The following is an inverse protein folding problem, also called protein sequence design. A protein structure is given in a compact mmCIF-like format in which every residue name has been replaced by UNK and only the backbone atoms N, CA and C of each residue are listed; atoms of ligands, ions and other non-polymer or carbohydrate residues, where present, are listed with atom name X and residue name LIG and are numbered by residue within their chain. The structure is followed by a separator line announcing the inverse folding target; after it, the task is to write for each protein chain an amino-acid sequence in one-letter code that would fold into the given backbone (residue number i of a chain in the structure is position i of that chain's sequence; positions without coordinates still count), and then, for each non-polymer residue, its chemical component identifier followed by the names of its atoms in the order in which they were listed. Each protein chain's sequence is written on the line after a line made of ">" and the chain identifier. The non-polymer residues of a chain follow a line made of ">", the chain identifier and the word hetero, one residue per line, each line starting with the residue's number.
data_IF_078517970604
#
_entry.id   IF_078517970604
#
_cell.length_a   1.000
_cell.length_b   1.000
_cell.length_c   1.000
_cell.angle_alpha   90.00
_cell.angle_beta   90.00
_cell.angle_gamma   90.00
#
_symmetry.space_group_name_H-M   'P 1'
#
loop_
_entity.id
_entity.type
_entity.pdbx_description
1 polymer ?
#
# COMPACT_ATOMS: atom_id res chain seq x y z
N UNK A 1 -2.47 11.86 -11.37
CA UNK A 1 -2.58 11.42 -9.81
C UNK A 1 -1.19 10.47 -9.21
N UNK A 2 -0.90 11.02 -8.26
CA UNK A 2 -0.32 9.59 -7.51
C UNK A 2 -0.84 9.30 -6.65
N UNK A 3 -0.68 7.72 -5.83
CA UNK A 3 -1.54 6.96 -4.81
C UNK A 3 -0.57 6.79 -3.64
N UNK A 4 -0.67 6.78 -2.42
CA UNK A 4 0.04 6.07 -1.58
C UNK A 4 -0.90 5.70 -0.42
N UNK A 5 -0.22 4.79 -0.44
CA UNK A 5 -1.18 3.58 0.34
C UNK A 5 -0.58 3.01 1.60
N UNK A 6 -1.26 3.26 2.83
CA UNK A 6 -0.80 2.59 4.13
C UNK A 6 -1.73 1.42 4.74
N UNK A 7 -0.85 0.34 4.52
CA UNK A 7 -1.52 -0.77 4.54
C UNK A 7 -1.85 -1.42 6.12
N UNK A 8 -2.73 -2.27 6.43
CA UNK A 8 -2.98 -3.09 7.46
C UNK A 8 -3.42 -4.05 6.55
N UNK A 9 -3.85 -5.38 7.98
CA UNK A 9 -3.94 -6.96 7.42
C UNK A 9 -4.95 -6.74 7.02
N UNK A 10 -5.60 -7.43 5.41
CA UNK A 10 -6.89 -7.11 4.84
C UNK A 10 -7.72 -5.93 4.43
N UNK A 11 -6.70 -4.74 4.78
CA UNK A 11 -7.60 -3.32 4.46
C UNK A 11 -6.57 -2.22 4.29
N UNK A 12 -6.30 -0.97 3.47
CA UNK A 12 -5.55 0.24 3.76
C UNK A 12 -6.42 1.12 3.68
N UNK A 13 -5.13 2.46 3.98
CA UNK A 13 -5.85 3.73 3.77
C UNK A 13 -5.09 4.18 2.20
N UNK A 14 -5.61 4.46 1.25
CA UNK A 14 -5.22 4.82 0.26
C UNK A 14 -5.73 6.83 0.21
N UNK A 15 -4.30 7.47 0.00
CA UNK A 15 -4.90 8.90 -0.17
C UNK A 15 -3.75 8.99 -2.27
N UNK A 16 -4.52 10.05 -2.35
CA UNK A 16 -4.60 10.02 -3.94
C UNK A 16 -4.06 11.77 -3.64
N UNK A 17 -3.47 12.04 -4.29
CA UNK A 17 -2.92 13.51 -4.78
C UNK A 17 -1.92 13.79 -5.79
N UNK A 18 -2.47 15.12 -6.41
CA UNK A 18 -2.60 16.03 -7.89
C UNK A 18 -0.25 15.89 -7.42
N UNK A 19 -0.14 16.38 -8.53
CA UNK A 19 1.45 16.71 -8.36
C UNK A 19 1.65 17.92 -8.11
N UNK A 20 1.05 19.49 -7.47
CA UNK A 20 0.87 20.06 -6.61
C UNK A 20 0.78 19.65 -5.05
N UNK A 21 0.50 17.96 -5.04
CA UNK A 21 0.79 18.31 -3.67
C UNK A 21 -0.76 17.92 -3.36
N UNK A 22 -1.86 18.35 -3.71
CA UNK A 22 -3.03 18.53 -3.35
C UNK A 22 -3.81 16.99 -3.30
N UNK A 23 -4.96 16.80 -2.11
CA UNK A 23 -5.14 15.42 -1.74
C UNK A 23 -6.54 15.28 -2.95
N UNK A 24 -6.79 14.71 -3.87
CA UNK A 24 -8.09 14.38 -4.32
C UNK A 24 -8.76 13.71 -3.88
N UNK A 25 -8.14 12.74 -3.37
CA UNK A 25 -9.18 11.57 -2.62
C UNK A 25 -8.67 10.90 -1.47
N UNK A 26 -9.36 10.60 -0.47
CA UNK A 26 -8.88 9.64 0.71
C UNK A 26 -9.60 8.81 0.96
N UNK A 27 -9.55 7.89 1.61
CA UNK A 27 -10.63 6.27 1.68
C UNK A 27 -9.39 5.35 2.29
N UNK A 28 -10.67 4.46 2.76
CA UNK A 28 -10.05 3.15 3.31
C UNK A 28 -10.38 2.48 2.29
N UNK A 29 -9.58 1.34 2.01
CA UNK A 29 -10.12 0.15 0.71
C UNK A 29 -10.20 -0.87 1.47
N UNK A 30 -10.70 -2.04 1.59
CA UNK A 30 -10.65 -3.43 1.58
C UNK A 30 -9.59 -3.95 0.59
N UNK A 31 -8.71 -4.92 1.55
CA UNK A 31 -7.97 -5.51 0.10
C UNK A 31 -8.22 -6.89 0.49
N UNK A 32 -9.77 -7.67 1.14
CA UNK A 32 -9.66 -9.30 0.70
C UNK A 32 -11.47 -9.39 1.20
N UNK A 33 -11.97 -10.18 0.31
CA UNK A 33 -13.21 -10.34 0.07
C UNK A 33 -13.91 -10.77 1.78
N UNK A 34 -15.81 -10.10 1.85
CA UNK A 34 -16.05 -10.78 3.36
C UNK A 34 -15.66 -12.24 3.33
N UNK A 35 -15.14 -12.60 4.62
CA UNK A 35 -15.35 -13.83 5.39
C UNK A 35 -13.76 -14.42 4.83
N UNK A 36 -13.23 -13.95 4.02
CA UNK A 36 -11.73 -14.29 4.02
C UNK A 36 -10.44 -13.98 4.74
N UNK A 37 -9.80 -15.12 5.52
CA UNK A 37 -8.74 -14.58 6.19
C UNK A 37 -7.91 -13.67 5.94
N UNK A 38 -7.62 -12.21 7.04
CA UNK A 38 -7.00 -11.28 6.89
C UNK A 38 -5.50 -12.23 6.76
N UNK A 39 -5.03 -13.09 8.16
CA UNK A 39 -3.80 -13.28 8.35
C UNK A 39 -3.36 -14.86 8.51
N UNK A 40 -3.67 -15.33 6.58
CA UNK A 40 -3.48 -16.42 6.60
C UNK A 40 -2.14 -17.51 7.10
N UNK A 41 -1.02 -16.63 7.41
CA UNK A 41 -0.09 -17.46 8.15
C UNK A 41 0.11 -17.04 9.43
N UNK A 42 -0.09 -15.90 10.14
CA UNK A 42 0.10 -15.27 11.78
C UNK A 42 -0.67 -16.08 12.35
N UNK A 43 -2.24 -16.35 11.97
CA UNK A 43 -3.31 -16.37 12.63
C UNK A 43 -3.98 -18.19 12.24
N UNK A 44 -4.55 -18.15 10.87
CA UNK A 44 -5.47 -18.85 10.53
C UNK A 44 -5.19 -19.97 9.91
N UNK A 45 -3.56 -20.01 9.46
CA UNK A 45 -2.82 -20.95 8.86
C UNK A 45 -1.81 -21.92 9.89
N UNK A 46 -1.96 -21.23 11.38
CA UNK A 46 -0.92 -22.40 12.66
C UNK A 46 -1.71 -23.02 12.21
N UNK A 47 -2.76 -23.94 12.84
CA UNK A 47 -3.08 -25.09 12.95
C UNK A 47 -3.27 -26.45 11.79
N UNK A 48 -2.32 -25.34 10.51
CA UNK A 48 -2.72 -26.34 9.37
C UNK A 48 -1.42 -27.22 9.07
N UNK A 49 -0.91 -28.19 8.48
CA UNK A 49 0.20 -28.59 7.93
C UNK A 49 0.96 -27.36 6.58
N UNK A 50 2.02 -27.82 6.22
CA UNK A 50 2.35 -26.87 5.22
C UNK A 50 1.94 -26.81 3.73
N UNK A 51 0.93 -27.83 3.33
CA UNK A 51 0.28 -27.50 2.35
C UNK A 51 -0.70 -26.89 2.14
N UNK A 52 -1.30 -27.28 3.73
CA UNK A 52 -2.82 -26.34 3.81
C UNK A 52 -2.88 -25.37 4.30
N UNK A 53 -1.83 -24.80 5.11
CA UNK A 53 -1.16 -23.39 5.46
C UNK A 53 -0.85 -22.81 3.90
N UNK A 54 -0.54 -23.15 2.59
CA UNK A 54 -0.29 -23.04 1.12
C UNK A 54 -1.42 -22.80 0.62
N UNK A 55 -2.24 -23.31 0.67
CA UNK A 55 -3.56 -23.52 0.55
C UNK A 55 -4.56 -22.31 0.65
N UNK A 56 -4.34 -22.26 1.79
CA UNK A 56 -5.13 -20.95 2.23
C UNK A 56 -4.19 -19.46 1.87
N UNK A 57 -3.26 -19.59 1.94
CA UNK A 57 -2.81 -18.25 1.37
C UNK A 57 -2.62 -18.03 -0.55
N UNK A 58 -2.71 -19.11 -1.02
CA UNK A 58 -3.19 -19.17 -2.31
C UNK A 58 -4.88 -18.42 -2.65
N UNK A 59 -5.89 -19.08 -1.30
CA UNK A 59 -6.75 -18.69 -1.69
C UNK A 59 -7.18 -17.22 -1.08
N UNK A 60 -6.34 -16.60 0.37
CA UNK A 60 -6.30 -15.73 0.28
C UNK A 60 -5.72 -14.32 -0.28
N UNK A 61 -4.48 -14.81 -1.17
CA UNK A 61 -3.35 -13.63 -1.74
C UNK A 61 -4.53 -13.69 -3.25
N UNK A 62 -5.31 -14.74 -4.00
CA UNK A 62 -6.21 -14.53 -4.99
C UNK A 62 -7.51 -13.45 -4.70
N UNK A 63 -8.26 -14.22 -3.30
CA UNK A 63 -9.26 -12.59 -2.63
C UNK A 63 -8.45 -11.22 -3.09
N UNK A 64 -7.37 -11.19 -2.27
CA UNK A 64 -6.46 -10.09 -2.40
C UNK A 64 -6.40 -9.16 -3.52
N UNK A 65 -6.01 -9.83 -4.63
CA UNK A 65 -5.92 -9.21 -6.23
C UNK A 65 -7.08 -9.21 -6.11
N UNK A 66 -8.21 -9.42 -6.22
CA UNK A 66 -9.27 -9.28 -6.98
C UNK A 66 -10.23 -7.94 -6.00
N UNK A 67 -9.62 -7.99 -4.95
CA UNK A 67 -10.74 -6.46 -4.43
C UNK A 67 -9.51 -5.83 -4.04
N UNK A 68 -8.35 -5.63 -4.41
CA UNK A 68 -7.52 -4.62 -4.83
C UNK A 68 -7.68 -4.26 -5.79
N UNK A 69 -7.98 -4.66 -7.13
CA UNK A 69 -7.74 -4.30 -8.52
C UNK A 69 -9.57 -3.79 -8.70
N UNK A 70 -10.30 -4.23 -8.39
CA UNK A 70 -11.54 -3.85 -8.61
C UNK A 70 -11.85 -2.54 -7.24
N UNK A 71 -10.98 -1.94 -6.06
CA UNK A 71 -11.18 -1.03 -5.26
C UNK A 71 -10.11 -0.08 -5.65
N UNK A 72 -8.83 -0.17 -6.58
CA UNK A 72 -8.03 0.79 -7.52
C UNK A 72 -8.88 1.01 -9.16
N UNK A 73 -9.76 0.41 -9.64
CA UNK A 73 -10.53 0.90 -10.53
C UNK A 73 -11.20 1.61 -10.20
N UNK A 74 -12.14 1.53 -9.36
CA UNK A 74 -13.29 2.34 -8.95
C UNK A 74 -12.34 3.61 -8.00
N UNK A 75 -11.23 3.80 -7.86
CA UNK A 75 -10.13 4.86 -7.55
C UNK A 75 -10.21 5.61 -8.64
N UNK A 76 -9.53 5.06 -9.69
CA UNK A 76 -9.46 5.57 -11.08
C UNK A 76 -10.30 6.05 -12.01
N UNK A 77 -11.40 5.36 -11.57
CA UNK A 77 -12.76 6.14 -12.38
C UNK A 77 -13.31 7.39 -12.02
N UNK A 78 -13.23 7.73 -10.55
CA UNK A 78 -13.81 8.29 -9.94
C UNK A 78 -12.18 10.05 -9.68
N UNK A 79 -11.22 10.03 -10.70
CA UNK A 79 -10.74 10.72 -10.57
C UNK A 79 -10.28 11.86 -11.58
N UNK A 80 -10.47 13.06 -11.63
CA UNK A 80 -10.10 13.79 -12.97
C UNK A 80 -9.46 13.55 -13.57
N UNK A 81 -7.62 13.09 -13.28
CA UNK A 81 -6.89 12.24 -14.39
C UNK A 81 -6.17 11.02 -13.88
N UNK A 82 -5.31 10.36 -14.89
CA UNK A 82 -5.14 8.95 -14.23
C UNK A 82 -4.21 8.92 -13.37
N UNK A 83 -4.11 7.96 -12.81
CA UNK A 83 -3.18 7.47 -11.99
C UNK A 83 -2.15 7.06 -12.51
N UNK A 84 -0.65 7.58 -12.47
CA UNK A 84 0.74 7.18 -12.86
C UNK A 84 1.28 6.55 -12.34
N UNK A 85 1.28 6.56 -10.77
CA UNK A 85 2.52 5.69 -9.74
C UNK A 85 1.47 5.32 -8.69
N UNK A 86 1.58 4.33 -8.05
CA UNK A 86 1.09 4.12 -7.01
C UNK A 86 2.99 3.81 -5.44
N UNK A 87 2.45 4.24 -4.51
CA UNK A 87 3.78 4.12 -3.43
C UNK A 87 2.78 3.16 -2.53
N UNK A 88 4.05 2.19 -2.09
CA UNK A 88 3.40 0.83 -1.10
C UNK A 88 4.71 1.13 0.03
N UNK A 89 4.27 0.68 1.05
CA UNK A 89 5.51 0.59 2.23
C UNK A 89 6.49 -0.77 1.34
N UNK A 90 7.90 -0.48 1.70
CA UNK A 90 9.11 -1.55 1.46
C UNK A 90 8.89 -2.54 2.38
N UNK A 91 9.81 -3.70 1.27
CA UNK A 91 9.55 -5.04 2.10
C UNK A 91 11.08 -5.55 1.74
N UNK A 92 11.49 -6.54 2.34
CA UNK A 92 12.90 -7.23 1.80
C UNK A 92 12.41 -8.15 0.48
N UNK A 93 13.67 -7.49 -0.32
CA UNK A 93 13.68 -8.52 -1.77
C UNK A 93 14.28 -10.13 -1.72
N UNK A 94 14.98 -10.31 -0.57
CA UNK A 94 14.58 -11.78 -0.51
C UNK A 94 13.80 -12.31 0.40
N UNK A 95 12.82 -11.69 0.79
CA UNK A 95 11.47 -12.42 1.54
C UNK A 95 11.27 -13.93 0.93
N UNK A 96 11.50 -14.88 1.90
CA UNK A 96 11.41 -16.54 1.43
C UNK A 96 9.64 -16.45 0.51
N UNK A 97 9.83 -17.21 -1.10
CA UNK A 97 8.54 -17.08 -1.44
C UNK A 97 8.21 -18.85 -1.04
N UNK A 98 8.86 -19.96 -0.23
CA UNK A 98 8.19 -20.83 0.75
C UNK A 98 7.76 -20.37 1.21
N UNK A 99 5.99 -21.38 1.48
CA UNK A 99 5.55 -21.39 2.80
C UNK A 99 5.91 -21.82 4.06
N UNK A 100 7.20 -22.97 3.86
CA UNK A 100 7.16 -23.67 4.96
C UNK A 100 8.40 -23.23 5.94
N UNK A 101 9.11 -22.21 5.08
CA UNK A 101 9.65 -21.37 5.62
C UNK A 101 8.90 -19.90 6.37
N UNK A 102 8.20 -19.55 5.64
CA UNK A 102 7.53 -18.13 5.38
C UNK A 102 6.89 -18.39 7.33
N UNK A 103 6.35 -19.80 7.82
CA UNK A 103 5.22 -19.97 8.72
C UNK A 103 6.57 -19.95 9.98
N UNK A 104 7.99 -19.40 9.86
CA UNK A 104 8.83 -19.75 10.99
C UNK A 104 9.42 -18.48 11.10
N UNK A 105 10.33 -18.35 12.49
CA UNK A 105 10.74 -17.34 12.74
C UNK A 105 11.82 -17.14 12.16
N UNK A 106 12.48 -15.49 11.82
CA UNK A 106 11.81 -14.62 11.39
C UNK A 106 10.75 -13.89 11.07
N UNK A 107 10.22 -15.08 9.79
CA UNK A 107 9.50 -14.56 8.66
C UNK A 107 8.11 -14.54 9.17
N UNK A 108 7.70 -15.27 10.23
CA UNK A 108 5.91 -15.32 10.13
C UNK A 108 5.17 -14.23 10.71
N UNK A 109 5.87 -13.52 11.28
CA UNK A 109 5.13 -12.12 11.89
C UNK A 109 4.73 -10.82 10.74
N UNK A 110 5.74 -10.96 9.50
CA UNK A 110 5.61 -10.36 8.87
C UNK A 110 4.94 -10.70 7.30
N UNK A 111 4.58 -12.51 6.63
CA UNK A 111 4.41 -12.65 5.81
C UNK A 111 3.27 -12.41 4.92
N UNK A 112 1.83 -12.36 6.09
CA UNK A 112 0.96 -11.93 5.75
C UNK A 112 1.26 -10.17 5.25
N UNK A 113 1.63 -9.05 5.87
CA UNK A 113 2.24 -8.11 5.40
C UNK A 113 2.90 -7.95 4.08
N UNK A 114 3.74 -8.77 3.75
CA UNK A 114 4.45 -8.98 2.58
C UNK A 114 3.95 -8.82 1.40
N UNK A 115 2.76 -10.37 1.47
CA UNK A 115 1.98 -10.80 0.76
C UNK A 115 0.67 -9.45 0.28
N UNK A 116 0.23 -9.03 1.15
CA UNK A 116 -0.67 -7.76 0.84
C UNK A 116 0.20 -6.68 -0.05
N UNK A 117 1.50 -6.39 0.62
CA UNK A 117 2.49 -5.30 -0.47
C UNK A 117 2.54 -6.32 -1.60
N UNK A 118 2.61 -6.93 -1.79
CA UNK A 118 3.45 -7.74 -3.27
C UNK A 118 2.05 -7.72 -4.20
N UNK A 119 0.84 -8.40 -3.67
CA UNK A 119 -0.47 -8.07 -4.71
C UNK A 119 -0.74 -6.18 -5.04
N UNK A 120 -0.67 -5.78 -3.68
CA UNK A 120 -0.89 -4.50 -4.60
C UNK A 120 0.28 -3.96 -5.63
N UNK A 121 1.49 -3.99 -5.55
CA UNK A 121 2.21 -3.95 -6.34
C UNK A 121 2.14 -4.47 -7.85
N UNK A 122 1.82 -6.00 -7.88
CA UNK A 122 1.26 -6.50 -9.31
C UNK A 122 -0.18 -5.87 -9.39
N UNK A 123 -0.76 -6.03 -8.93
CA UNK A 123 -2.28 -5.11 -9.63
C UNK A 123 -1.78 -3.63 -9.94
N UNK A 124 -1.00 -2.72 -9.33
CA UNK A 124 -0.32 -1.59 -10.32
C UNK A 124 0.28 -1.65 -10.99
N UNK A 125 1.32 -2.84 -11.07
CA UNK A 125 2.04 -3.62 -12.55
C UNK A 125 0.97 -3.51 -13.81
N UNK A 126 -0.02 -4.19 -13.17
CA UNK A 126 -0.86 -4.69 -14.66
C UNK A 126 -1.71 -3.66 -15.31
N UNK A 127 -1.72 -2.42 -14.60
CA UNK A 127 -2.14 -1.31 -14.64
C UNK A 127 -1.39 -0.14 -15.39
N UNK A 128 -0.09 -0.49 -15.71
CA UNK A 128 1.18 0.31 -16.31
C UNK A 128 1.53 1.41 -15.42
N UNK A 129 1.12 1.07 -14.02
CA UNK A 129 1.68 2.02 -12.85
C UNK A 129 3.00 1.88 -12.27
N UNK A 130 3.97 3.02 -11.87
CA UNK A 130 5.09 2.93 -11.58
C UNK A 130 4.87 2.93 -10.21
N UNK A 131 5.71 1.72 -9.12
CA UNK A 131 5.70 1.56 -8.05
C UNK A 131 6.71 1.43 -7.35
N UNK A 132 6.27 2.98 -5.97
CA UNK A 132 7.30 3.49 -5.75
C UNK A 132 7.38 2.76 -4.11
N UNK A 133 8.59 2.60 -3.40
CA UNK A 133 8.41 1.45 -2.13
C UNK A 133 8.98 3.26 -1.24
N UNK A 134 8.47 3.01 -0.37
CA UNK A 134 8.95 3.76 0.93
C UNK A 134 9.29 3.03 2.58
N UNK A 135 10.00 4.18 3.19
CA UNK A 135 10.32 3.62 4.78
C UNK A 135 9.17 4.38 5.52
N UNK A 136 8.24 3.36 6.13
CA UNK A 136 7.21 3.95 6.60
C UNK A 136 7.61 4.27 8.29
N UNK A 137 9.15 4.80 8.47
CA UNK A 137 9.78 5.55 9.72
C UNK A 137 9.97 6.80 9.59
N UNK A 138 10.57 6.54 8.17
CA UNK A 138 11.45 7.94 7.90
C UNK A 138 9.94 8.40 6.43
N UNK A 139 9.56 8.19 5.68
CA UNK A 139 8.13 8.71 4.90
C UNK A 139 7.59 10.05 4.93
N UNK A 140 7.42 10.16 6.26
CA UNK A 140 7.24 11.47 6.91
C UNK A 140 7.90 12.34 6.67
N UNK A 141 9.09 11.85 7.42
CA UNK A 141 10.55 12.88 7.79
C UNK A 141 10.92 13.30 5.85
N UNK A 142 11.20 12.47 4.75
CA UNK A 142 11.49 12.73 4.17
C UNK A 142 11.04 13.31 3.13
N UNK A 143 10.02 13.53 3.33
CA UNK A 143 8.49 14.42 2.73
C UNK A 143 8.58 16.21 3.18
N UNK A 144 8.49 15.98 4.48
CA UNK A 144 8.82 17.32 5.11
C UNK A 144 9.98 17.96 4.77
N UNK A 145 11.21 17.33 4.43
CA UNK A 145 12.47 17.63 3.96
C UNK A 145 12.22 18.38 2.68
N UNK A 146 11.17 17.23 1.73
CA UNK A 146 11.05 18.20 0.08
C UNK A 146 9.96 19.31 -0.09
N UNK A 147 9.21 19.62 0.96
CA UNK A 147 8.07 20.30 0.95
C UNK A 147 8.70 21.56 1.94
N UNK A 148 9.93 21.28 2.84
CA UNK A 148 10.26 22.53 3.42
C UNK A 148 8.92 23.29 3.97
N UNK A 149 9.59 24.73 4.29
CA UNK A 149 7.87 25.65 4.83
C UNK A 149 6.77 25.05 4.76
N UNK A 150 6.67 24.76 3.55
CA UNK A 150 4.95 24.02 3.19
C UNK A 150 4.42 22.70 3.70
N UNK A 151 5.40 21.58 4.45
CA UNK A 151 5.64 20.71 5.38
C UNK A 151 3.74 20.72 6.02
N UNK A 152 3.49 21.38 6.95
CA UNK A 152 2.44 21.57 8.01
C UNK A 152 1.61 21.66 6.76
N UNK A 153 1.29 22.67 5.60
CA UNK A 153 0.53 23.00 5.08
C UNK A 153 -0.18 21.33 4.12
N UNK A 154 0.93 20.80 3.70
CA UNK A 154 0.62 19.91 3.05
C UNK A 154 0.18 18.25 3.16
N UNK A 155 0.99 18.40 4.38
CA UNK A 155 1.11 16.45 5.33
C UNK A 155 -0.03 16.96 6.57
N UNK A 156 -0.65 18.28 6.97
CA UNK A 156 -1.63 18.29 7.97
C UNK A 156 -2.61 19.00 7.89
N UNK A 157 -2.49 19.94 6.73
CA UNK A 157 -3.63 20.97 6.47
C UNK A 157 -4.54 20.36 5.80
N UNK A 158 -4.70 19.00 5.35
CA UNK A 158 -6.06 18.21 4.52
C UNK A 158 -6.70 17.74 5.69
N UNK A 159 -6.48 17.78 6.67
CA UNK A 159 -7.47 17.23 8.22
C UNK A 159 -8.17 18.60 8.60
N UNK A 160 -7.49 19.53 8.27
CA UNK A 160 -8.41 21.13 8.28
C UNK A 160 -9.24 21.31 7.69
N UNK A 161 -8.84 21.01 6.03
CA UNK A 161 -9.78 21.64 5.16
C UNK A 161 -10.59 20.10 4.63
N UNK A 162 -10.27 18.83 4.64
CA UNK A 162 -11.35 18.01 4.55
C UNK A 162 -11.95 17.23 5.68
N UNK A 163 -11.59 17.47 6.81
CA UNK A 163 -12.19 17.02 7.98
C UNK A 163 -11.39 15.31 8.61
N UNK A 164 -11.96 15.19 9.55
CA UNK A 164 -11.82 13.32 10.06
C UNK A 164 -12.44 12.59 9.01
N UNK A 165 -11.72 11.56 8.78
CA UNK A 165 -10.37 11.32 8.95
C UNK A 165 -9.31 11.72 8.81
N UNK A 166 -8.29 11.75 9.88
CA UNK A 166 -6.72 12.55 9.16
C UNK A 166 -5.85 11.62 9.71
N UNK A 167 -5.52 10.87 10.12
CA UNK A 167 -4.79 10.24 10.81
C UNK A 167 -3.24 10.13 10.56
N UNK A 168 -2.26 9.33 11.45
CA UNK A 168 -0.95 8.98 10.50
C UNK A 168 -1.01 8.17 9.71
N UNK A 169 -1.61 7.34 9.13
CA UNK A 169 -1.34 6.55 8.07
C UNK A 169 -2.25 7.22 6.81
N UNK A 170 -2.92 8.18 6.84
CA UNK A 170 -3.34 9.50 6.08
C UNK A 170 -1.94 10.28 5.78
N UNK A 171 -1.68 10.77 6.62
CA UNK A 171 0.06 11.51 6.39
C UNK A 171 1.17 10.76 5.72
N UNK A 172 1.38 9.53 6.00
CA UNK A 172 2.25 8.10 5.48
C UNK A 172 1.78 8.31 3.92
N UNK A 173 0.64 7.93 3.81
CA UNK A 173 0.27 7.73 2.17
C UNK A 173 0.04 9.04 1.75
N UNK A 174 0.08 10.02 2.05
CA UNK A 174 0.43 11.43 1.74
C UNK A 174 1.93 12.00 1.21
N UNK A 175 2.76 11.57 2.24
CA UNK A 175 4.13 11.85 2.35
C UNK A 175 4.54 10.52 1.02
N UNK A 176 4.26 9.66 1.27
CA UNK A 176 4.69 8.61 0.06
C UNK A 176 4.72 9.35 -0.97
N UNK A 177 3.22 10.17 -1.60
CA UNK A 177 3.30 10.67 -2.57
C UNK A 177 4.42 11.46 -3.44
N UNK A 178 4.51 12.14 -2.04
CA UNK A 178 5.63 13.36 -1.85
C UNK A 178 6.82 13.06 -2.38
N UNK A 179 7.24 11.91 -2.14
CA UNK A 179 8.74 11.47 -1.99
C UNK A 179 8.96 10.89 -3.01
N UNK A 180 8.04 10.27 -3.49
CA UNK A 180 7.66 9.46 -5.29
C UNK A 180 7.79 10.72 -6.37
N UNK A 181 7.13 11.92 -6.35
CA UNK A 181 7.27 12.92 -6.96
C UNK A 181 8.66 13.56 -7.21
N UNK A 182 9.27 13.46 -6.10
CA UNK A 182 10.47 14.11 -5.90
C UNK A 182 11.62 13.46 -6.58
N UNK A 183 11.43 12.22 -7.56
CA UNK A 183 12.36 11.12 -7.59
C UNK A 183 12.65 11.52 -8.87
N UNK A 184 13.23 11.29 -10.07
CA UNK A 184 13.65 11.63 -11.36
C UNK A 184 12.67 10.43 -12.07
N UNK A 185 12.05 10.89 -12.97
CA UNK A 185 11.88 10.01 -13.78
C UNK A 185 13.44 9.23 -14.99
N UNK A 186 13.84 8.03 -14.39
CA UNK A 186 14.74 7.66 -15.04
C UNK A 186 14.17 6.77 -16.96
N UNK A 187 13.93 7.39 -17.56
CA UNK A 187 13.45 7.09 -18.37
C UNK A 187 15.25 5.83 -19.03
N UNK A 188 14.86 4.65 -18.70
CA UNK A 188 15.46 3.39 -19.45
C UNK A 188 15.31 3.65 -21.10
N UNK A 189 17.06 3.65 -21.47
CA UNK A 189 17.64 3.77 -22.87
C UNK A 189 17.02 2.66 -23.33
#
# INVERSE_FOLDING_TARGET
>A
MRVGIAHHFGWAVAVTASAGHQVADRRRIELIEPGVPAAPIHHDGKPLDDAGAAALVATVRASAARVTAGALDHLASQLPEPIVSMSVRAWPLDFPGDIAVQRRVPYEARADSVMYLQVLAEVAHERGWIVHVYDAKDVERQAAAILAGRADEVLRGPGRRLGPPWTKDHRMALAATVVAAARPVTHGA
#
